data_IF_878388535412
#
_entry.id   IF_878388535412
#
_cell.length_a   1.000
_cell.length_b   1.000
_cell.length_c   1.000
_cell.angle_alpha   90.00
_cell.angle_beta   90.00
_cell.angle_gamma   90.00
#
_symmetry.space_group_name_H-M   'P 1'
#
loop_
_entity.id
_entity.type
_entity.pdbx_description
1 polymer ?
#
# COMPACT_ATOMS: atom_id res chain seq x y z
N UNK A 1 42.69 -10.79 -16.57
CA UNK A 1 41.62 -11.62 -17.55
C UNK A 1 40.86 -11.70 -16.08
N UNK A 2 39.78 -10.91 -15.89
CA UNK A 2 38.55 -10.43 -15.31
C UNK A 2 37.50 -11.88 -15.13
N UNK A 3 37.79 -11.85 -13.49
CA UNK A 3 37.09 -13.40 -12.40
C UNK A 3 35.86 -12.53 -12.35
N UNK A 4 35.34 -11.68 -12.60
CA UNK A 4 33.75 -10.89 -12.52
C UNK A 4 32.26 -11.35 -13.50
N UNK A 5 32.97 -12.20 -14.13
CA UNK A 5 32.05 -12.84 -15.70
C UNK A 5 31.69 -14.28 -15.69
N UNK A 6 32.10 -14.82 -14.63
CA UNK A 6 31.73 -16.83 -14.47
C UNK A 6 30.91 -16.66 -13.32
N UNK A 7 30.33 -15.43 -12.43
CA UNK A 7 29.57 -15.77 -11.50
C UNK A 7 28.10 -14.84 -12.22
N UNK A 8 27.95 -14.82 -13.09
CA UNK A 8 26.31 -13.89 -13.73
C UNK A 8 25.38 -15.06 -13.80
N UNK A 9 24.40 -14.76 -13.09
CA UNK A 9 23.51 -15.98 -12.72
C UNK A 9 22.31 -15.51 -13.68
N UNK A 10 22.61 -14.85 -15.12
CA UNK A 10 21.86 -14.55 -15.81
C UNK A 10 22.49 -15.13 -17.07
N UNK A 11 23.58 -15.84 -17.08
CA UNK A 11 23.68 -16.72 -17.93
C UNK A 11 23.47 -17.20 -19.25
N UNK A 12 21.89 -18.12 -18.59
CA UNK A 12 20.86 -18.54 -19.42
C UNK A 12 19.26 -18.12 -19.30
N UNK A 13 19.36 -16.28 -19.15
CA UNK A 13 18.11 -15.59 -18.89
C UNK A 13 18.11 -14.10 -19.64
N UNK A 14 17.35 -13.62 -20.06
CA UNK A 14 17.21 -12.40 -20.36
C UNK A 14 17.40 -12.05 -18.74
N UNK A 15 18.47 -10.99 -18.34
CA UNK A 15 18.10 -10.06 -17.25
C UNK A 15 16.65 -8.83 -17.82
N UNK A 16 15.89 -9.43 -17.05
CA UNK A 16 14.73 -8.49 -16.68
C UNK A 16 14.43 -7.57 -15.90
N UNK A 17 15.12 -5.99 -16.34
CA UNK A 17 15.16 -4.92 -15.40
C UNK A 17 13.93 -5.13 -14.89
N UNK A 18 13.28 -4.55 -13.51
CA UNK A 18 12.17 -3.98 -13.14
C UNK A 18 12.04 -2.77 -13.13
N UNK A 19 11.09 -1.94 -13.86
CA UNK A 19 10.57 -0.73 -13.62
C UNK A 19 10.56 -0.38 -11.95
N UNK A 20 11.14 1.08 -11.73
CA UNK A 20 10.84 1.55 -10.78
C UNK A 20 10.02 2.10 -10.05
N UNK A 21 8.88 2.37 -11.22
CA UNK A 21 7.28 2.62 -10.88
C UNK A 21 6.49 1.35 -10.61
N UNK A 22 7.14 0.42 -11.04
CA UNK A 22 6.14 -1.11 -11.09
C UNK A 22 5.93 -1.22 -12.51
N UNK A 23 5.18 -0.12 -13.55
CA UNK A 23 4.94 -0.52 -14.76
C UNK A 23 5.19 -1.72 -15.27
N UNK A 24 4.47 -2.38 -16.04
CA UNK A 24 5.05 -3.93 -16.77
C UNK A 24 5.02 -5.17 -16.07
N UNK A 25 4.78 -5.16 -14.92
CA UNK A 25 5.02 -6.15 -13.62
C UNK A 25 3.80 -7.52 -14.73
N UNK A 26 2.82 -6.54 -14.52
CA UNK A 26 1.04 -7.24 -15.20
C UNK A 26 1.96 -7.33 -16.79
N UNK A 27 2.09 -8.87 -17.12
CA UNK A 27 2.20 -8.48 -18.66
C UNK A 27 0.69 -7.84 -19.69
N UNK A 28 -0.18 -8.55 -19.27
CA UNK A 28 -1.64 -8.26 -20.05
C UNK A 28 -2.22 -6.90 -19.32
N UNK A 29 -1.93 -6.36 -18.34
CA UNK A 29 -2.41 -5.14 -17.61
C UNK A 29 -0.91 -4.57 -17.72
N UNK A 30 -0.31 -4.12 -18.20
CA UNK A 30 0.89 -3.30 -17.72
C UNK A 30 0.87 -2.04 -16.29
N UNK A 31 -0.92 -1.32 -16.69
CA UNK A 31 -0.46 -0.45 -15.15
C UNK A 31 -0.79 -0.95 -14.07
N UNK A 32 -1.08 -2.21 -13.70
CA UNK A 32 -1.42 -2.73 -12.16
C UNK A 32 -0.15 -2.99 -11.62
N UNK A 33 -0.50 -2.09 -10.62
CA UNK A 33 0.85 -1.75 -9.58
C UNK A 33 1.47 -0.48 -9.36
N UNK A 34 1.37 0.01 -11.02
CA UNK A 34 2.39 1.08 -11.22
C UNK A 34 1.92 2.21 -9.96
N UNK A 35 2.91 3.19 -10.04
CA UNK A 35 2.69 4.36 -9.32
C UNK A 35 1.95 5.47 -9.89
N UNK A 36 1.13 6.38 -8.95
CA UNK A 36 -0.01 7.13 -9.82
C UNK A 36 -1.06 6.46 -10.29
N UNK A 37 -1.58 4.88 -10.22
CA UNK A 37 -2.37 4.20 -10.62
C UNK A 37 -3.39 4.86 -9.93
N UNK A 38 -4.70 4.53 -10.58
CA UNK A 38 -6.09 4.46 -9.42
C UNK A 38 -6.44 3.24 -8.59
N UNK A 39 -6.68 3.31 -7.23
CA UNK A 39 -6.99 2.63 -6.27
C UNK A 39 -7.90 1.58 -6.87
N UNK A 40 -8.59 -0.01 -6.92
CA UNK A 40 -9.70 -1.14 -7.01
C UNK A 40 -10.81 -0.02 -5.64
N UNK A 41 -11.86 -0.39 -6.56
CA UNK A 41 -13.13 -0.21 -5.22
C UNK A 41 -13.55 -1.26 -5.17
N UNK A 42 -13.18 -2.35 -4.16
CA UNK A 42 -13.78 -3.49 -3.33
C UNK A 42 -15.50 -3.28 -3.09
N UNK A 43 -15.93 -1.86 -2.90
CA UNK A 43 -17.58 -1.90 -2.75
C UNK A 43 -17.57 -0.56 -3.25
N UNK A 44 -18.97 -0.05 -3.38
CA UNK A 44 -19.04 1.13 -3.97
C UNK A 44 -18.54 2.13 -3.15
N UNK A 45 -18.48 3.25 -3.86
CA UNK A 45 -18.20 4.46 -3.74
C UNK A 45 -19.03 5.60 -3.09
N UNK A 46 -18.96 5.56 -1.64
CA UNK A 46 -19.86 6.68 -1.04
C UNK A 46 -19.89 8.32 -0.91
N UNK A 47 -19.57 9.05 -2.18
CA UNK A 47 -19.64 10.55 -1.67
C UNK A 47 -21.22 11.09 -1.59
N UNK A 48 -21.00 12.60 -1.09
CA UNK A 48 -22.52 13.03 -0.72
C UNK A 48 -23.00 13.16 -2.16
N UNK A 49 -22.33 13.80 -3.11
CA UNK A 49 -22.82 14.42 -4.34
C UNK A 49 -22.59 13.12 -5.80
N UNK A 50 -22.32 12.13 -5.20
CA UNK A 50 -22.30 10.84 -6.19
C UNK A 50 -20.78 10.56 -6.99
N UNK A 51 -19.80 11.35 -6.74
CA UNK A 51 -18.53 11.58 -7.58
C UNK A 51 -17.37 12.00 -7.15
N UNK A 52 -17.45 13.09 -5.75
CA UNK A 52 -16.15 13.86 -5.26
C UNK A 52 -16.46 14.38 -3.68
N UNK A 53 -17.66 14.59 -3.95
CA UNK A 53 -17.74 15.51 -2.85
C UNK A 53 -17.41 14.05 -1.54
N UNK A 54 -16.66 14.89 -0.47
CA UNK A 54 -16.94 13.79 0.68
C UNK A 54 -18.31 13.48 1.75
N UNK A 55 -18.57 12.48 2.01
CA UNK A 55 -20.20 12.16 2.59
C UNK A 55 -20.09 11.99 4.48
N UNK A 56 -21.14 12.23 4.81
CA UNK A 56 -21.11 12.03 6.10
C UNK A 56 -21.36 13.36 6.85
N UNK A 57 -21.91 14.34 6.44
CA UNK A 57 -22.47 15.63 7.13
C UNK A 57 -23.39 15.37 8.26
N UNK A 58 -23.76 14.55 8.42
CA UNK A 58 -25.10 13.97 9.13
C UNK A 58 -24.20 12.63 10.39
N UNK A 59 -22.66 12.36 10.06
CA UNK A 59 -21.78 12.02 10.87
C UNK A 59 -21.16 12.38 12.31
N UNK A 60 -21.29 12.07 13.33
CA UNK A 60 -20.82 12.95 14.12
C UNK A 60 -18.93 13.49 13.77
N UNK A 61 -18.59 13.90 14.72
CA UNK A 61 -17.05 14.73 14.18
C UNK A 61 -16.27 14.06 14.35
N UNK A 62 -15.54 13.59 13.55
CA UNK A 62 -14.04 12.90 13.50
C UNK A 62 -12.96 12.94 15.10
N UNK A 63 -12.84 14.07 15.37
CA UNK A 63 -12.42 14.02 16.72
C UNK A 63 -13.13 13.87 17.66
N UNK A 64 -14.94 14.05 17.69
CA UNK A 64 -15.15 13.03 18.70
C UNK A 64 -15.26 11.74 18.73
N UNK A 65 -15.35 11.15 17.75
CA UNK A 65 -14.97 9.57 17.81
C UNK A 65 -13.88 9.10 18.05
N UNK A 66 -12.62 9.77 17.71
CA UNK A 66 -11.39 9.71 18.20
C UNK A 66 -11.60 9.70 19.41
N UNK A 67 -11.78 10.45 20.15
CA UNK A 67 -11.72 10.52 21.60
C UNK A 67 -12.47 9.50 22.51
N UNK A 68 -13.57 9.37 21.93
CA UNK A 68 -14.55 8.21 22.12
C UNK A 68 -13.90 6.86 22.20
N UNK A 69 -13.47 6.21 21.01
CA UNK A 69 -12.81 5.50 21.12
C UNK A 69 -11.46 4.70 20.97
N UNK A 70 -10.46 5.72 20.97
CA UNK A 70 -8.84 5.65 20.67
C UNK A 70 -8.65 6.20 21.97
N UNK A 71 -8.87 7.26 22.83
CA UNK A 71 -8.29 7.67 24.02
C UNK A 71 -7.82 6.72 24.89
N UNK A 72 -6.45 6.35 24.76
CA UNK A 72 -5.56 5.94 25.52
C UNK A 72 -4.78 6.24 26.79
N UNK A 73 -4.84 6.14 28.10
CA UNK A 73 -4.36 6.66 29.35
C UNK A 73 -2.61 5.93 29.95
N UNK A 74 -2.54 5.04 29.02
CA UNK A 74 -1.64 3.87 29.57
C UNK A 74 -1.27 3.44 28.31
N UNK A 75 0.14 2.51 28.44
CA UNK A 75 0.70 2.00 27.88
C UNK A 75 -0.14 0.49 27.65
N UNK A 76 -0.21 0.00 26.19
CA UNK A 76 -1.04 -0.82 25.84
C UNK A 76 -0.18 -2.25 25.19
N UNK A 77 0.75 -3.08 25.72
CA UNK A 77 1.40 -3.58 24.73
C UNK A 77 1.11 -4.81 23.81
N UNK A 78 1.40 -5.13 22.58
CA UNK A 78 1.09 -5.97 21.75
C UNK A 78 0.87 -7.21 22.88
N UNK A 79 -0.09 -8.47 22.49
CA UNK A 79 -0.09 -9.58 23.39
C UNK A 79 0.00 -10.44 22.83
N UNK A 80 0.76 -10.28 21.72
CA UNK A 80 1.44 -11.52 21.14
C UNK A 80 3.08 -11.29 21.13
N UNK A 81 3.50 -10.16 22.01
CA UNK A 81 4.60 -9.95 22.19
C UNK A 81 5.86 -9.30 20.57
N UNK A 82 5.07 -8.62 19.48
CA UNK A 82 5.55 -7.97 19.23
C UNK A 82 6.11 -6.71 18.73
N UNK A 83 7.22 -6.83 18.50
CA UNK A 83 8.01 -5.78 18.49
C UNK A 83 7.90 -4.85 17.78
N UNK A 84 8.49 -3.38 17.80
CA UNK A 84 8.21 -2.52 16.85
C UNK A 84 8.54 -2.39 15.53
N UNK A 85 9.13 -3.27 15.22
CA UNK A 85 9.62 -3.49 13.76
C UNK A 85 8.34 -4.49 12.67
N UNK A 86 7.12 -4.34 13.26
CA UNK A 86 6.08 -4.94 12.61
C UNK A 86 5.55 -3.88 11.83
N UNK A 87 5.50 -2.62 12.66
CA UNK A 87 5.48 -1.69 11.80
C UNK A 87 5.60 -1.19 10.55
N UNK A 88 5.72 -1.09 9.18
CA UNK A 88 5.93 -0.82 7.88
C UNK A 88 5.35 0.44 7.69
#
# INVERSE_FOLDING_TARGET
>A
MDTLIQNDPFQNSVFEEQSIDGTGNNQSNPDYGAADSALLDIAPLGYADGFSTPAGQSRPNPREISNAISQQNEDIPDPRGLTNFIWA
#
